data_IF_136759870212
#
_entry.id   IF_136759870212
#
_cell.length_a   1.000
_cell.length_b   1.000
_cell.length_c   1.000
_cell.angle_alpha   90.00
_cell.angle_beta   90.00
_cell.angle_gamma   90.00
#
_symmetry.space_group_name_H-M   'P 1'
#
loop_
_entity.id
_entity.type
_entity.pdbx_description
1 polymer ?
#
# COMPACT_ATOMS: atom_id res chain seq x y z
N UNK A 1 -2.22 -75.55 5.14
CA UNK A 1 -1.16 -74.73 5.87
C UNK A 1 -0.96 -72.83 5.01
N UNK A 2 -0.69 -73.22 3.80
CA UNK A 2 0.00 -72.45 3.08
C UNK A 2 -0.90 -70.64 3.06
N UNK A 3 -2.27 -71.15 2.73
CA UNK A 3 -3.16 -69.64 2.62
C UNK A 3 -2.94 -69.25 3.92
N UNK A 4 -3.01 -69.55 5.18
CA UNK A 4 -2.75 -68.45 6.15
C UNK A 4 -1.51 -67.31 6.22
N UNK A 5 -0.64 -67.98 5.71
CA UNK A 5 0.79 -67.33 5.36
C UNK A 5 0.96 -66.16 4.70
N UNK A 6 0.23 -66.59 3.61
CA UNK A 6 -0.09 -65.54 2.52
C UNK A 6 -0.95 -64.79 2.88
N UNK A 7 -1.80 -64.91 3.30
CA UNK A 7 -2.97 -63.66 3.92
C UNK A 7 -1.82 -62.37 5.00
N UNK A 8 -1.64 -63.45 5.77
CA UNK A 8 -1.03 -62.66 6.72
C UNK A 8 0.23 -61.59 6.14
N UNK A 9 1.29 -62.17 5.37
CA UNK A 9 2.42 -61.30 4.75
C UNK A 9 1.19 -60.24 3.38
N UNK A 10 0.31 -60.44 2.73
CA UNK A 10 -0.33 -59.25 1.98
C UNK A 10 -1.21 -58.57 2.94
N UNK A 11 -1.31 -58.98 4.31
CA UNK A 11 -1.89 -57.80 5.16
C UNK A 11 -0.65 -57.12 5.81
N UNK A 12 0.37 -57.66 6.16
CA UNK A 12 1.56 -56.80 6.70
C UNK A 12 2.11 -55.97 5.47
N UNK A 13 2.13 -56.42 4.43
CA UNK A 13 2.91 -55.10 3.29
C UNK A 13 1.64 -53.97 2.79
N UNK A 14 0.31 -54.61 3.18
CA UNK A 14 -0.40 -53.64 2.85
C UNK A 14 -0.98 -52.29 4.13
N UNK A 15 -0.22 -52.84 5.57
CA UNK A 15 0.15 -51.73 6.75
C UNK A 15 0.98 -51.18 6.25
N UNK A 16 2.36 -51.91 6.15
CA UNK A 16 3.25 -51.11 5.90
C UNK A 16 3.39 -49.70 4.49
N UNK A 17 2.43 -50.36 3.28
CA UNK A 17 2.50 -49.53 2.94
C UNK A 17 1.14 -47.93 2.82
N UNK A 18 0.22 -48.60 3.92
CA UNK A 18 -0.63 -47.44 4.64
C UNK A 18 0.61 -46.37 5.11
N UNK A 19 0.94 -47.26 6.41
CA UNK A 19 1.99 -46.67 7.81
C UNK A 19 3.16 -45.85 6.57
N UNK A 20 3.65 -46.39 5.61
CA UNK A 20 4.48 -45.04 4.31
C UNK A 20 3.69 -43.73 3.83
N UNK A 21 2.12 -43.90 3.52
CA UNK A 21 1.58 -43.29 2.92
C UNK A 21 1.71 -41.98 4.17
N UNK A 22 0.48 -42.85 5.18
CA UNK A 22 0.66 -41.14 5.93
C UNK A 22 1.98 -40.59 6.79
N UNK A 23 3.16 -41.40 6.64
CA UNK A 23 4.69 -40.87 7.39
C UNK A 23 4.73 -39.66 6.23
N UNK A 24 4.40 -40.14 4.69
CA UNK A 24 4.75 -39.00 3.39
C UNK A 24 3.97 -38.10 3.38
N UNK A 25 2.91 -38.02 3.96
CA UNK A 25 1.48 -37.13 4.25
C UNK A 25 1.82 -35.96 5.60
N UNK A 26 2.69 -36.51 6.35
CA UNK A 26 3.02 -35.89 7.79
C UNK A 26 4.43 -35.17 7.89
N UNK A 27 5.13 -35.73 6.65
CA UNK A 27 6.45 -34.97 6.32
C UNK A 27 6.26 -33.81 4.84
N UNK A 28 5.04 -33.44 4.43
CA UNK A 28 4.63 -32.49 3.36
C UNK A 28 3.94 -31.28 4.71
N UNK A 29 4.09 -31.25 5.91
CA UNK A 29 2.90 -30.02 6.47
C UNK A 29 3.88 -29.11 7.11
N UNK A 30 5.37 -29.36 6.98
CA UNK A 30 6.38 -28.66 7.47
C UNK A 30 6.69 -27.23 6.55
N UNK A 31 5.70 -26.91 5.78
CA UNK A 31 6.39 -25.62 4.68
C UNK A 31 5.03 -24.57 5.21
N UNK A 32 4.35 -24.67 5.48
CA UNK A 32 2.99 -23.98 5.72
C UNK A 32 2.94 -23.02 7.19
N UNK A 33 4.12 -23.29 7.83
CA UNK A 33 4.46 -22.01 9.05
C UNK A 33 5.49 -20.90 8.74
N UNK A 34 4.82 -20.13 7.64
CA UNK A 34 4.88 -18.46 8.06
C UNK A 34 3.92 -18.11 6.91
N UNK A 35 2.49 -18.43 7.70
CA UNK A 35 1.22 -17.28 7.57
C UNK A 35 0.05 -17.40 8.55
N UNK A 36 1.36 -17.29 9.61
CA UNK A 36 -0.10 -17.09 10.75
C UNK A 36 -0.53 -15.45 10.88
N UNK A 37 -2.01 -14.85 10.47
CA UNK A 37 -2.53 -13.01 10.43
C UNK A 37 -1.96 -12.84 11.84
N UNK A 38 -0.90 -12.31 11.96
CA UNK A 38 -0.57 -11.58 12.93
C UNK A 38 -1.75 -11.57 13.71
N UNK A 39 -1.97 -11.58 15.14
CA UNK A 39 -3.12 -11.48 16.50
C UNK A 39 -2.71 -10.20 16.78
N UNK A 40 -3.14 -9.23 16.00
CA UNK A 40 -3.08 -7.65 16.40
C UNK A 40 -3.73 -6.53 15.08
N UNK A 41 -4.10 -7.52 14.58
CA UNK A 41 -4.72 -6.78 13.14
C UNK A 41 -5.99 -6.74 12.69
N UNK A 42 -7.68 -7.05 14.17
CA UNK A 42 -8.64 -7.03 13.50
C UNK A 42 -9.61 -5.81 13.48
N UNK A 43 -10.01 -5.15 12.48
CA UNK A 43 -11.21 -4.42 12.30
C UNK A 43 -10.28 -2.84 12.39
N UNK A 44 -9.51 -2.59 11.99
CA UNK A 44 -8.84 -1.06 11.68
C UNK A 44 -8.32 -1.11 10.11
N UNK A 45 -8.06 -1.90 9.12
CA UNK A 45 -8.15 -1.93 7.70
C UNK A 45 -9.50 -2.62 6.81
N UNK A 46 -10.53 -2.37 7.35
CA UNK A 46 -11.28 -2.37 6.21
C UNK A 46 -10.98 -1.68 4.89
N UNK A 47 -10.54 -2.39 3.79
CA UNK A 47 -10.03 -1.69 2.86
C UNK A 47 -11.05 -0.61 2.10
N UNK A 48 -10.70 0.21 1.34
CA UNK A 48 -12.00 1.17 0.63
C UNK A 48 -12.89 0.43 -0.22
N UNK A 49 -11.98 -0.86 -0.86
CA UNK A 49 -12.43 -1.47 -1.36
C UNK A 49 -13.62 -2.67 -0.51
N UNK A 50 -13.55 -2.80 0.43
CA UNK A 50 -14.73 -3.53 1.35
C UNK A 50 -15.94 -2.95 1.69
N UNK A 51 -15.90 -1.51 1.80
CA UNK A 51 -16.70 -0.41 2.17
C UNK A 51 -17.85 -0.25 1.17
N UNK A 52 -17.04 -0.08 -0.05
CA UNK A 52 -18.00 0.52 -1.81
C UNK A 52 -18.13 -1.15 -2.09
N UNK A 53 -17.58 -2.25 -1.55
CA UNK A 53 -18.21 -3.51 -2.92
C UNK A 53 -18.18 -3.25 -4.02
N UNK A 54 -16.61 -3.10 -4.19
CA UNK A 54 -16.12 -2.91 -5.69
C UNK A 54 -16.38 -4.17 -6.63
N UNK A 55 -16.64 -4.21 -7.66
CA UNK A 55 -16.40 -5.24 -8.65
C UNK A 55 -15.17 -5.76 -9.00
N UNK A 56 -15.08 -6.90 -9.24
CA UNK A 56 -13.02 -7.23 -9.51
C UNK A 56 -12.70 -6.57 -10.99
N UNK A 57 -13.90 -5.80 -11.74
CA UNK A 57 -13.28 -4.83 -12.93
C UNK A 57 -13.10 -3.39 -12.30
N UNK A 58 -13.71 -3.31 -11.51
CA UNK A 58 -13.42 -1.56 -10.54
C UNK A 58 -12.47 -1.84 -10.06
N UNK A 59 -11.65 -2.80 -9.12
CA UNK A 59 -10.68 -2.77 -8.44
C UNK A 59 -9.27 -2.67 -8.85
N UNK A 60 -9.33 -3.57 -10.26
CA UNK A 60 -8.37 -4.04 -11.40
C UNK A 60 -7.91 -2.42 -11.91
N UNK A 61 -9.03 -1.91 -12.00
CA UNK A 61 -8.96 -0.14 -13.07
C UNK A 61 -8.47 0.75 -12.04
N UNK A 62 -8.99 0.90 -10.77
CA UNK A 62 -8.87 1.47 -9.72
C UNK A 62 -7.37 1.28 -9.41
N UNK A 63 -6.82 0.16 -9.44
CA UNK A 63 -5.56 -0.37 -8.74
C UNK A 63 -4.29 0.20 -10.08
N UNK A 64 -4.80 0.23 -11.12
CA UNK A 64 -4.02 0.66 -12.21
C UNK A 64 -3.65 1.85 -12.14
N UNK A 65 -5.20 2.70 -11.85
CA UNK A 65 -4.98 4.43 -11.89
C UNK A 65 -4.18 4.56 -10.43
N UNK A 66 -3.88 3.84 -9.62
CA UNK A 66 -3.35 4.15 -8.16
C UNK A 66 -2.20 4.09 -8.58
N UNK A 67 -1.88 3.10 -8.96
CA UNK A 67 0.26 2.77 -9.37
C UNK A 67 0.29 3.84 -10.03
N UNK A 68 -0.08 4.16 -11.26
CA UNK A 68 0.36 5.62 -12.26
C UNK A 68 0.04 6.63 -11.14
N UNK A 69 -0.65 7.11 -10.52
CA UNK A 69 -0.76 8.32 -9.81
C UNK A 69 0.42 8.45 -8.55
N UNK A 70 0.76 7.53 -7.89
CA UNK A 70 1.57 7.27 -7.05
C UNK A 70 3.34 7.53 -7.41
N UNK A 71 3.48 6.61 -8.68
CA UNK A 71 4.60 7.21 -9.66
C UNK A 71 4.70 8.58 -9.66
N UNK A 72 4.24 9.19 -10.53
CA UNK A 72 4.04 10.54 -10.93
C UNK A 72 3.73 11.38 -9.52
N UNK A 73 3.13 11.06 -8.53
CA UNK A 73 2.99 11.69 -7.16
C UNK A 73 4.76 11.63 -6.61
N UNK A 74 5.43 10.45 -6.75
CA UNK A 74 7.13 10.45 -5.84
C UNK A 74 7.69 11.16 -7.22
N UNK A 75 7.64 11.12 -8.88
CA UNK A 75 8.36 12.15 -9.35
C UNK A 75 8.46 14.01 -8.98
N UNK A 76 7.15 14.21 -8.48
CA UNK A 76 6.65 15.57 -8.15
C UNK A 76 7.42 15.97 -7.08
N UNK A 77 7.21 14.81 -6.28
CA UNK A 77 7.83 14.99 -4.71
C UNK A 77 9.63 15.18 -5.05
N UNK A 78 9.89 14.41 -5.67
CA UNK A 78 11.65 14.82 -5.96
C UNK A 78 11.89 15.69 -5.84
N UNK A 79 11.08 16.15 -7.44
CA UNK A 79 11.36 17.49 -7.95
C UNK A 79 11.39 18.87 -7.26
N UNK A 80 10.26 18.27 -6.01
CA UNK A 80 10.00 20.01 -5.09
C UNK A 80 11.02 19.39 -4.21
N UNK A 81 11.67 18.64 -3.92
CA UNK A 81 12.94 18.76 -2.74
C UNK A 81 13.83 19.31 -3.42
N UNK A 82 14.00 19.02 -5.00
CA UNK A 82 15.49 19.68 -5.71
C UNK A 82 15.22 20.89 -5.52
N UNK A 83 14.24 21.62 -5.90
CA UNK A 83 13.89 22.94 -6.29
C UNK A 83 13.97 23.37 -4.67
N UNK A 84 13.45 22.81 -3.53
CA UNK A 84 13.83 23.27 -1.86
C UNK A 84 15.02 23.58 -1.47
N UNK A 85 15.82 22.40 -2.05
CA UNK A 85 17.59 22.43 -1.92
C UNK A 85 18.18 23.32 -2.64
N UNK A 86 17.84 23.75 -3.80
CA UNK A 86 18.68 24.99 -4.85
C UNK A 86 17.73 26.19 -4.22
N UNK A 87 16.67 26.02 -3.56
CA UNK A 87 16.45 27.92 -2.22
C UNK A 87 16.96 27.50 -1.45
N UNK A 88 17.64 26.61 -0.56
CA UNK A 88 18.67 26.75 0.29
C UNK A 88 20.03 26.81 0.10
N UNK A 89 20.18 26.64 -0.87
CA UNK A 89 21.31 26.92 -1.63
C UNK A 89 21.89 28.49 -1.84
N UNK A 90 20.90 29.14 -2.82
CA UNK A 90 21.03 30.19 -2.93
C UNK A 90 20.40 31.51 -1.87
N UNK A 91 19.77 30.95 -0.78
CA UNK A 91 19.87 31.60 0.95
C UNK A 91 21.22 31.85 1.59
N UNK A 92 21.87 30.29 0.84
CA UNK A 92 23.35 30.41 2.20
C UNK A 92 24.76 30.78 1.27
N UNK A 93 24.24 31.68 0.30
CA UNK A 93 25.16 32.74 -0.94
C UNK A 93 25.63 33.66 -0.19
N UNK A 94 27.19 33.93 -0.19
CA UNK A 94 27.80 34.88 0.52
C UNK A 94 27.14 36.43 -0.21
N UNK A 95 26.36 36.52 -1.19
CA UNK A 95 25.91 37.80 -1.70
C UNK A 95 24.72 37.05 -2.45
N UNK A 96 23.18 36.74 -1.51
CA UNK A 96 21.81 36.39 -1.90
C UNK A 96 21.29 36.93 -3.37
N UNK A 97 20.91 36.29 -4.65
CA UNK A 97 20.43 36.82 -5.46
C UNK A 97 19.00 37.25 -5.26
N UNK A 98 18.07 37.99 -5.41
CA UNK A 98 16.90 37.79 -5.04
C UNK A 98 15.92 37.70 -6.00
N UNK A 99 16.38 37.56 -7.03
CA UNK A 99 15.89 37.65 -8.30
C UNK A 99 15.98 36.20 -9.19
N UNK A 100 16.63 35.36 -8.36
CA UNK A 100 17.05 33.35 -8.73
C UNK A 100 16.50 33.53 -7.23
N UNK A 101 15.73 33.56 -5.96
CA UNK A 101 15.21 33.32 -5.09
C UNK A 101 13.71 33.29 -5.46
N UNK A 102 13.68 34.14 -6.10
CA UNK A 102 12.34 34.51 -6.50
C UNK A 102 11.51 33.36 -7.42
N UNK A 103 12.70 33.47 -8.65
CA UNK A 103 12.18 32.39 -9.50
C UNK A 103 12.26 30.97 -9.21
N UNK A 104 12.82 31.00 -7.93
CA UNK A 104 12.78 29.05 -7.50
C UNK A 104 11.59 28.84 -6.56
N UNK A 105 11.32 30.41 -5.87
CA UNK A 105 9.78 30.32 -5.22
C UNK A 105 8.70 30.12 -6.16
N UNK A 106 8.76 30.90 -7.17
CA UNK A 106 7.63 30.52 -8.48
C UNK A 106 7.62 28.87 -8.51
N UNK A 107 8.86 28.40 -8.82
CA UNK A 107 8.74 27.01 -9.42
C UNK A 107 8.31 26.28 -8.67
N UNK A 108 8.51 26.88 -6.80
CA UNK A 108 8.31 25.70 -6.16
C UNK A 108 6.42 25.99 -5.67
N UNK A 109 5.32 26.99 -6.11
CA UNK A 109 4.18 27.16 -5.87
C UNK A 109 3.96 26.47 -7.48
N UNK A 110 4.62 26.45 -8.44
CA UNK A 110 3.92 26.06 -9.60
C UNK A 110 3.81 24.26 -9.39
N UNK A 111 5.29 23.65 -8.63
CA UNK A 111 5.15 22.51 -8.74
C UNK A 111 4.27 21.76 -7.20
N UNK A 112 3.86 22.65 -6.51
CA UNK A 112 2.82 22.48 -5.59
C UNK A 112 1.02 22.67 -5.99
N UNK A 113 0.97 23.38 -6.58
CA UNK A 113 -0.58 23.52 -7.46
C UNK A 113 -0.73 22.20 -8.69
N UNK A 114 0.51 21.91 -9.56
CA UNK A 114 0.37 20.69 -10.08
C UNK A 114 0.20 19.27 -9.47
N UNK A 115 1.40 18.95 -8.55
CA UNK A 115 0.77 18.39 -7.66
C UNK A 115 -0.37 17.94 -6.85
N UNK A 116 -1.09 19.56 -6.42
CA UNK A 116 -2.30 19.26 -6.35
C UNK A 116 -3.63 18.59 -6.99
N UNK A 117 -3.33 19.31 -8.52
CA UNK A 117 -4.46 19.29 -9.37
C UNK A 117 -4.18 17.55 -9.77
N UNK A 118 -2.91 17.03 -9.85
CA UNK A 118 -2.46 15.81 -9.58
C UNK A 118 -3.81 14.83 -8.85
N UNK A 119 -3.18 15.54 -7.43
CA UNK A 119 -4.30 14.78 -6.43
C UNK A 119 -5.91 14.79 -6.89
N UNK A 120 -6.30 15.62 -7.26
CA UNK A 120 -7.96 16.32 -7.69
C UNK A 120 -8.12 15.29 -8.61
N UNK A 121 -7.48 15.37 -9.78
CA UNK A 121 -7.42 14.41 -11.18
C UNK A 121 -7.21 13.03 -10.70
N UNK A 122 -6.75 12.50 -9.87
CA UNK A 122 -6.99 10.85 -9.69
C UNK A 122 -8.17 10.90 -8.45
N UNK A 123 -8.63 11.32 -7.97
CA UNK A 123 -9.88 11.58 -7.17
C UNK A 123 -11.12 11.94 -7.87
N UNK A 124 -11.26 12.24 -9.04
CA UNK A 124 -12.13 12.57 -10.18
C UNK A 124 -12.02 11.40 -10.97
N UNK A 125 -10.77 10.92 -11.54
CA UNK A 125 -10.99 9.35 -12.18
C UNK A 125 -11.34 8.60 -11.26
N UNK A 126 -11.24 8.13 -10.31
CA UNK A 126 -11.59 6.80 -9.37
C UNK A 126 -12.67 7.40 -9.45
N UNK A 127 -13.64 8.43 -8.81
CA UNK A 127 -15.17 8.45 -9.09
C UNK A 127 -15.82 8.60 -10.15
N UNK A 128 -15.39 8.50 -11.17
CA UNK A 128 -15.73 7.96 -12.50
C UNK A 128 -16.06 6.83 -12.67
N UNK A 129 -15.44 5.78 -11.86
CA UNK A 129 -15.53 4.54 -11.77
C UNK A 129 -16.54 3.73 -11.06
N UNK A 130 -17.16 5.06 -10.46
CA UNK A 130 -18.13 4.14 -9.18
C UNK A 130 -19.38 4.13 -9.67
N UNK A 131 -20.46 3.35 -9.46
CA UNK A 131 -21.78 3.85 -9.21
C UNK A 131 -22.65 4.77 -8.72
N UNK A 132 -23.66 5.53 -8.99
CA UNK A 132 -24.07 6.32 -7.92
C UNK A 132 -24.24 6.10 -6.20
N UNK A 133 -24.45 4.94 -5.69
CA UNK A 133 -24.61 4.40 -4.75
C UNK A 133 -23.20 4.52 -4.17
N UNK A 134 -22.12 3.70 -4.65
CA UNK A 134 -20.48 4.33 -4.36
C UNK A 134 -19.98 5.43 -4.09
N UNK A 135 -20.64 6.54 -4.97
CA UNK A 135 -20.08 8.08 -5.25
C UNK A 135 -21.01 8.07 -3.80
N UNK A 136 -21.78 8.40 -3.72
CA UNK A 136 -22.63 8.73 -2.01
C UNK A 136 -21.21 8.53 -0.70
N UNK A 137 -20.69 7.15 -0.65
CA UNK A 137 -19.98 6.53 0.39
C UNK A 137 -18.77 7.14 0.07
N UNK A 138 -17.86 7.11 -0.96
CA UNK A 138 -16.89 7.93 -1.22
C UNK A 138 -16.77 9.64 -1.07
N UNK A 139 -18.04 10.33 -1.68
CA UNK A 139 -17.75 11.49 -1.34
C UNK A 139 -18.50 11.95 0.03
N UNK A 140 -19.00 11.04 1.08
CA UNK A 140 -19.01 11.38 2.52
C UNK A 140 -17.58 11.45 3.26
N UNK A 141 -16.34 11.00 2.66
CA UNK A 141 -15.17 10.80 2.82
C UNK A 141 -14.69 12.33 2.58
N UNK A 142 -13.96 12.45 3.94
CA UNK A 142 -12.82 14.04 3.32
C UNK A 142 -12.16 13.89 2.36
N UNK A 143 -12.35 14.66 1.26
CA UNK A 143 -10.98 14.85 0.37
C UNK A 143 -9.79 15.75 1.43
N UNK A 144 -8.62 15.14 1.24
CA UNK A 144 -7.73 15.32 1.56
C UNK A 144 -7.13 14.93 2.79
N UNK A 145 -6.05 15.59 3.62
CA UNK A 145 -5.38 15.04 4.52
C UNK A 145 -6.10 13.85 5.50
N UNK A 146 -5.73 12.95 5.67
CA UNK A 146 -6.99 11.72 6.58
C UNK A 146 -7.46 12.10 7.21
N UNK A 147 -8.57 11.80 7.53
CA UNK A 147 -9.56 12.25 8.97
C UNK A 147 -8.92 11.21 9.97
N UNK A 148 -7.43 10.76 10.00
CA UNK A 148 -7.17 10.05 11.71
C UNK A 148 -7.65 11.42 12.60
N UNK A 149 -8.32 11.49 13.25
CA UNK A 149 -8.23 11.66 14.69
C UNK A 149 -7.34 11.06 15.80
N UNK A 150 -6.47 11.36 15.70
CA UNK A 150 -5.38 11.16 16.67
C UNK A 150 -4.15 10.56 16.13
N UNK A 151 -2.63 10.46 16.23
CA UNK A 151 -2.23 11.55 17.32
C UNK A 151 -1.45 13.11 17.12
N UNK A 152 -1.98 14.21 16.64
CA UNK A 152 -1.59 15.12 16.99
C UNK A 152 -1.08 15.83 18.87
N UNK A 153 0.07 15.24 19.28
CA UNK A 153 0.17 15.72 20.43
C UNK A 153 1.04 14.93 21.22
N UNK A 154 2.67 15.21 21.10
CA UNK A 154 3.65 15.35 21.59
C UNK A 154 5.06 14.82 21.37
N UNK A 155 5.99 16.01 21.27
CA UNK A 155 7.04 16.24 21.43
C UNK A 155 7.83 15.38 20.55
N UNK A 156 9.21 15.99 19.88
CA UNK A 156 10.54 16.83 20.03
C UNK A 156 10.68 17.49 18.45
N UNK A 157 11.20 19.18 18.72
CA UNK A 157 10.99 19.66 17.50
C UNK A 157 12.84 19.06 17.03
N UNK A 158 12.58 19.24 15.70
CA UNK A 158 13.58 19.35 14.76
C UNK A 158 13.76 20.98 14.53
N UNK A 159 14.09 21.99 15.64
CA UNK A 159 14.68 23.19 15.32
C UNK A 159 15.43 23.47 13.99
N UNK A 160 15.26 24.42 13.56
CA UNK A 160 15.71 25.42 12.22
C UNK A 160 16.76 25.31 13.08
N UNK A 161 18.59 24.85 12.65
CA UNK A 161 19.69 25.02 12.56
C UNK A 161 19.22 25.84 11.30
N UNK A 162 19.81 27.24 11.38
CA UNK A 162 19.76 28.14 10.31
C UNK A 162 21.70 27.71 10.36
#
# INVERSE_FOLDING_TARGET
MVKRVLLKNIYIERNLIMINKLLVAALLMTTVVMAQPGRGFSKARMGWDDQLKLTPQQVEQIQKSRTAFQTKAIDMQADLQKLRLELRGQLRADKPNKKAIDATLDKIAAQQAAQEKLRVGHHLEVRALLTDEQKQIFDARPFGRGGGKGYRGHSRGWGLRW
#
